data_IF_944793962468
#
_entry.id   IF_944793962468
#
_cell.length_a   1.000
_cell.length_b   1.000
_cell.length_c   1.000
_cell.angle_alpha   90.00
_cell.angle_beta   90.00
_cell.angle_gamma   90.00
#
_symmetry.space_group_name_H-M   'P 1'
#
loop_
_entity.id
_entity.type
_entity.pdbx_description
1 polymer ?
#
# COMPACT_ATOMS: atom_id res chain seq x y z
N UNK A 1 49.25 -49.31 42.26
CA UNK A 1 49.23 -50.37 41.37
C UNK A 1 50.81 -49.69 40.77
N UNK A 2 51.29 -49.04 39.50
CA UNK A 2 52.26 -49.46 39.19
C UNK A 2 53.99 -49.12 40.43
N UNK A 3 53.71 -48.70 41.27
CA UNK A 3 54.27 -48.74 42.48
C UNK A 3 54.51 -50.02 42.69
N UNK A 4 53.31 -50.57 43.72
CA UNK A 4 53.56 -51.85 44.02
C UNK A 4 53.60 -52.97 43.14
N UNK A 5 53.70 -53.18 41.92
CA UNK A 5 54.66 -54.01 40.88
C UNK A 5 55.55 -53.51 40.30
N UNK A 6 56.40 -52.45 40.88
CA UNK A 6 57.36 -52.17 40.43
C UNK A 6 57.76 -51.70 39.03
N UNK A 7 56.63 -51.58 38.58
CA UNK A 7 56.94 -51.32 36.67
C UNK A 7 56.39 -49.62 36.53
N UNK A 8 56.30 -49.33 35.10
CA UNK A 8 56.12 -47.84 34.98
C UNK A 8 54.10 -47.83 34.58
N UNK A 9 53.78 -46.92 34.93
CA UNK A 9 52.50 -46.67 34.27
C UNK A 9 51.82 -46.79 33.19
N UNK A 10 52.98 -46.58 32.22
CA UNK A 10 52.68 -47.36 31.01
C UNK A 10 52.17 -48.54 30.09
N UNK A 11 53.19 -49.71 31.46
CA UNK A 11 53.08 -50.96 31.14
C UNK A 11 51.74 -51.15 31.80
N UNK A 12 51.39 -50.67 33.07
CA UNK A 12 50.40 -50.83 33.29
C UNK A 12 49.04 -50.84 32.27
N UNK A 13 49.08 -49.81 31.69
CA UNK A 13 48.07 -49.26 30.70
C UNK A 13 48.06 -50.39 29.38
N UNK A 14 48.90 -50.31 28.89
CA UNK A 14 48.74 -52.03 28.18
C UNK A 14 48.40 -52.95 28.62
N UNK A 15 48.83 -53.74 29.98
CA UNK A 15 48.03 -54.98 30.26
C UNK A 15 46.55 -54.57 30.78
N UNK A 16 46.18 -53.22 31.05
CA UNK A 16 44.97 -53.11 31.60
C UNK A 16 44.40 -53.18 29.51
N UNK A 17 44.87 -53.08 28.81
CA UNK A 17 43.78 -53.34 27.65
C UNK A 17 44.37 -54.63 26.48
N UNK A 18 45.66 -55.44 26.85
CA UNK A 18 45.67 -56.29 26.48
C UNK A 18 45.16 -57.51 27.60
N UNK A 19 44.21 -57.51 28.62
CA UNK A 19 43.56 -58.68 29.52
C UNK A 19 42.42 -58.06 29.74
N UNK A 20 42.02 -56.90 28.78
CA UNK A 20 40.38 -56.27 29.15
C UNK A 20 39.74 -55.98 30.37
N UNK A 21 40.78 -55.57 31.37
CA UNK A 21 40.57 -54.74 32.22
C UNK A 21 40.24 -53.38 32.61
N UNK A 22 39.41 -53.05 33.26
CA UNK A 22 38.48 -52.05 33.54
C UNK A 22 39.50 -50.88 34.42
N UNK A 23 40.19 -50.30 34.39
CA UNK A 23 40.72 -49.26 35.08
C UNK A 23 39.58 -48.66 35.71
N UNK A 24 39.45 -48.35 37.30
CA UNK A 24 38.97 -47.31 37.68
C UNK A 24 38.97 -46.37 37.40
N UNK A 25 38.41 -45.87 35.83
CA UNK A 25 38.51 -44.59 35.72
C UNK A 25 37.53 -43.36 36.29
N UNK A 26 38.47 -42.89 37.48
CA UNK A 26 37.23 -41.40 37.96
C UNK A 26 36.84 -40.97 36.63
N UNK A 27 35.45 -40.65 37.16
CA UNK A 27 34.69 -40.41 36.01
C UNK A 27 35.27 -38.98 35.69
N UNK A 28 35.87 -38.64 34.50
CA UNK A 28 36.49 -37.67 34.07
C UNK A 28 35.38 -36.57 33.70
N UNK A 29 35.08 -35.86 34.64
CA UNK A 29 33.60 -34.66 34.88
C UNK A 29 32.58 -35.27 36.07
N UNK A 30 31.90 -33.84 36.35
CA UNK A 30 30.76 -34.35 37.08
C UNK A 30 29.96 -34.69 36.43
N UNK A 31 28.86 -35.55 37.16
CA UNK A 31 27.53 -36.96 36.79
C UNK A 31 26.35 -35.11 36.19
N UNK A 32 26.80 -34.12 36.59
CA UNK A 32 26.38 -33.28 35.65
C UNK A 32 27.36 -31.93 35.35
N UNK A 33 27.87 -32.21 34.26
CA UNK A 33 28.63 -30.67 33.84
C UNK A 33 28.40 -29.84 34.25
N UNK A 34 29.28 -28.41 34.47
CA UNK A 34 29.27 -27.35 34.86
C UNK A 34 27.95 -26.35 34.00
N UNK A 35 27.67 -27.21 32.62
CA UNK A 35 26.82 -25.99 31.81
C UNK A 35 25.71 -27.42 31.43
N UNK A 36 25.34 -28.05 32.27
CA UNK A 36 24.06 -28.73 32.11
C UNK A 36 22.70 -27.77 31.99
N UNK A 37 22.13 -27.68 31.20
CA UNK A 37 20.95 -27.13 31.15
C UNK A 37 20.90 -25.56 30.99
N UNK A 38 22.47 -25.08 30.96
CA UNK A 38 23.36 -23.90 30.53
C UNK A 38 23.40 -24.18 29.22
N UNK A 39 22.30 -23.93 27.69
CA UNK A 39 22.19 -23.80 26.73
C UNK A 39 23.00 -22.35 26.20
N UNK A 40 23.85 -22.71 24.82
CA UNK A 40 24.19 -21.11 24.55
C UNK A 40 24.75 -20.29 25.03
N UNK A 41 26.28 -20.04 24.52
CA UNK A 41 26.49 -18.54 24.59
C UNK A 41 25.59 -17.98 23.51
N UNK A 42 25.12 -17.30 23.66
CA UNK A 42 24.42 -16.47 22.81
C UNK A 42 25.11 -15.38 22.28
N UNK A 43 26.40 -15.48 21.11
CA UNK A 43 27.09 -14.37 20.69
C UNK A 43 26.40 -13.90 20.02
N UNK A 44 25.94 -12.54 20.87
CA UNK A 44 25.18 -11.52 20.13
C UNK A 44 26.31 -10.84 19.26
N UNK A 45 26.42 -11.22 18.15
CA UNK A 45 27.50 -10.87 17.25
C UNK A 45 26.19 -9.78 16.07
N UNK A 46 27.17 -8.76 16.20
CA UNK A 46 26.67 -7.60 15.31
C UNK A 46 26.50 -8.31 13.83
N UNK A 47 26.03 -7.42 12.72
CA UNK A 47 25.86 -8.19 11.34
C UNK A 47 27.08 -7.73 10.82
N UNK A 48 28.31 -7.27 11.16
CA UNK A 48 29.48 -7.21 10.74
C UNK A 48 30.40 -8.17 11.17
N UNK A 49 29.94 -8.81 12.34
CA UNK A 49 30.80 -9.99 13.41
C UNK A 49 30.43 -10.99 12.42
N UNK A 50 29.25 -11.31 12.35
CA UNK A 50 28.81 -12.40 11.46
C UNK A 50 29.00 -12.82 9.69
N UNK A 51 29.06 -11.53 9.29
CA UNK A 51 29.89 -11.25 8.01
C UNK A 51 31.47 -11.39 7.74
N UNK A 52 32.19 -11.29 8.71
CA UNK A 52 33.38 -11.07 8.83
C UNK A 52 33.87 -12.84 9.41
N UNK A 53 33.12 -13.72 9.97
CA UNK A 53 33.09 -14.98 10.14
C UNK A 53 32.75 -15.58 9.05
N UNK A 54 31.66 -15.38 8.15
CA UNK A 54 31.24 -16.04 6.87
C UNK A 54 32.32 -15.91 6.08
N UNK A 55 32.95 -14.94 5.78
CA UNK A 55 34.16 -14.69 5.01
C UNK A 55 34.99 -15.28 5.25
N UNK A 56 35.60 -15.59 6.73
CA UNK A 56 36.70 -15.85 7.31
C UNK A 56 36.61 -17.63 6.83
N UNK A 57 35.90 -18.68 7.18
CA UNK A 57 35.08 -19.52 7.13
C UNK A 57 35.08 -19.84 6.02
N UNK A 58 35.12 -18.70 4.53
CA UNK A 58 35.10 -19.29 3.30
C UNK A 58 36.63 -19.62 3.01
N UNK A 59 37.45 -18.09 3.61
CA UNK A 59 38.80 -17.99 3.67
C UNK A 59 39.83 -19.34 3.62
N UNK A 60 39.27 -19.53 4.74
CA UNK A 60 40.38 -20.48 5.84
C UNK A 60 39.91 -21.97 5.83
N UNK A 61 38.51 -22.46 5.87
CA UNK A 61 38.02 -23.81 5.92
C UNK A 61 38.36 -24.33 4.21
N UNK A 62 39.34 -25.58 3.98
CA UNK A 62 39.74 -26.19 2.98
C UNK A 62 38.40 -26.94 2.81
N UNK A 63 37.75 -27.03 1.00
CA UNK A 63 36.87 -27.70 0.66
C UNK A 63 37.43 -28.49 -0.15
N UNK A 64 36.40 -29.62 -1.10
CA UNK A 64 36.89 -30.07 -2.19
C UNK A 64 38.12 -31.02 -1.71
N UNK A 65 39.03 -31.42 -3.17
CA UNK A 65 40.19 -32.22 -2.89
C UNK A 65 40.90 -31.43 -1.94
N UNK A 66 41.23 -30.24 -1.22
CA UNK A 66 42.15 -29.72 -0.46
C UNK A 66 42.06 -30.18 1.07
N UNK A 67 40.71 -30.48 1.40
CA UNK A 67 40.39 -31.06 2.66
C UNK A 67 40.61 -32.35 3.06
N UNK A 68 41.28 -32.38 4.16
CA UNK A 68 41.95 -33.82 4.67
C UNK A 68 41.02 -34.34 4.70
N UNK A 69 39.72 -34.52 4.88
CA UNK A 69 38.62 -35.16 4.80
C UNK A 69 38.08 -36.16 3.78
N UNK A 70 38.48 -35.43 2.52
CA UNK A 70 38.19 -35.86 1.05
C UNK A 70 38.73 -37.21 0.97
N UNK A 71 37.50 -38.12 0.36
CA UNK A 71 37.92 -39.74 0.31
C UNK A 71 37.62 -39.74 -1.36
N UNK A 72 38.47 -38.51 -2.20
CA UNK A 72 38.54 -38.45 -4.15
C UNK A 72 37.04 -38.81 -4.67
N UNK A 73 36.07 -37.59 -4.62
CA UNK A 73 35.18 -37.13 -4.61
C UNK A 73 33.76 -38.36 -4.60
N UNK A 74 34.01 -39.49 -3.87
CA UNK A 74 32.65 -40.43 -3.35
C UNK A 74 31.31 -40.22 -3.21
N UNK A 75 31.03 -38.50 -3.95
CA UNK A 75 29.67 -37.85 -3.36
C UNK A 75 28.51 -38.83 -4.89
N UNK A 76 27.69 -39.25 -4.08
CA UNK A 76 26.34 -39.52 -4.80
C UNK A 76 25.77 -38.75 -5.50
N UNK A 77 25.15 -38.66 -6.48
CA UNK A 77 24.40 -37.26 -6.88
C UNK A 77 23.15 -37.15 -6.18
N UNK A 78 22.60 -37.94 -5.57
CA UNK A 78 22.03 -37.95 -4.49
C UNK A 78 22.77 -37.29 -3.14
N UNK A 79 23.65 -37.09 -3.00
CA UNK A 79 24.28 -36.68 -2.21
C UNK A 79 24.35 -34.98 -2.22
N UNK A 80 24.71 -34.64 -3.47
CA UNK A 80 25.32 -33.09 -4.17
C UNK A 80 23.74 -32.76 -3.99
N UNK A 81 22.65 -33.25 -4.43
CA UNK A 81 21.50 -32.73 -4.51
C UNK A 81 21.05 -32.62 -2.90
N UNK A 82 21.62 -32.96 -2.35
CA UNK A 82 21.18 -33.14 -0.44
C UNK A 82 21.95 -31.99 0.13
N UNK A 83 22.98 -31.77 -0.31
CA UNK A 83 24.03 -30.53 -0.51
C UNK A 83 23.34 -29.08 -0.90
N UNK A 84 23.04 -29.12 -1.88
CA UNK A 84 22.84 -27.96 -2.88
C UNK A 84 21.25 -28.05 -1.76
N UNK A 85 20.31 -28.61 -1.61
CA UNK A 85 19.36 -28.15 -1.10
C UNK A 85 19.40 -27.75 0.27
N UNK A 86 20.10 -27.67 1.12
CA UNK A 86 21.12 -27.83 2.42
C UNK A 86 21.03 -25.93 2.40
N UNK A 87 21.70 -26.27 1.28
CA UNK A 87 22.89 -24.57 0.85
C UNK A 87 21.33 -23.41 0.42
N UNK A 88 20.98 -23.86 -0.27
CA UNK A 88 19.85 -23.02 -0.88
C UNK A 88 18.54 -23.06 0.17
N UNK A 89 18.06 -23.82 1.12
CA UNK A 89 17.33 -23.79 2.37
C UNK A 89 17.12 -22.59 3.14
N UNK A 90 17.80 -21.50 3.12
CA UNK A 90 17.88 -20.54 3.65
C UNK A 90 16.77 -19.47 3.13
N UNK A 91 17.26 -19.75 1.81
CA UNK A 91 16.40 -18.71 0.37
C UNK A 91 14.98 -19.27 0.44
N UNK A 92 14.85 -20.85 0.62
CA UNK A 92 13.29 -21.55 0.59
C UNK A 92 12.71 -20.89 1.46
N UNK A 93 13.10 -20.78 2.86
CA UNK A 93 12.36 -20.18 4.15
C UNK A 93 11.99 -18.58 3.78
N UNK A 94 12.68 -17.71 3.31
CA UNK A 94 12.60 -16.54 3.24
C UNK A 94 11.78 -16.14 2.10
N UNK A 95 11.46 -17.42 0.88
CA UNK A 95 10.53 -16.86 -0.43
C UNK A 95 8.96 -17.43 0.77
N UNK A 96 9.05 -18.23 1.25
CA UNK A 96 7.66 -18.70 2.35
C UNK A 96 7.54 -18.03 3.88
N UNK A 97 8.20 -16.90 3.58
CA UNK A 97 8.23 -16.03 5.01
C UNK A 97 8.15 -17.19 6.13
N UNK A 98 9.13 -17.87 6.34
CA UNK A 98 9.33 -18.54 7.16
C UNK A 98 7.57 -19.82 7.83
N UNK A 99 7.37 -19.38 7.07
CA UNK A 99 5.66 -20.61 6.98
C UNK A 99 6.06 -21.91 6.86
N UNK A 100 5.71 -23.23 7.24
CA UNK A 100 5.35 -24.20 7.00
C UNK A 100 4.48 -24.50 6.00
N UNK A 101 4.46 -24.75 4.45
CA UNK A 101 3.53 -24.94 3.80
C UNK A 101 3.02 -26.22 3.34
N UNK A 102 2.84 -26.75 4.80
CA UNK A 102 1.75 -27.88 5.27
C UNK A 102 0.83 -27.86 6.15
N UNK A 103 1.46 -26.86 7.22
CA UNK A 103 0.46 -26.67 8.73
C UNK A 103 0.10 -24.81 8.84
N UNK A 104 0.95 -24.54 7.96
CA UNK A 104 0.84 -22.99 8.13
C UNK A 104 1.09 -21.90 9.27
N UNK A 105 1.88 -22.79 10.15
CA UNK A 105 3.26 -22.64 11.35
C UNK A 105 4.24 -21.77 10.94
N UNK A 106 4.35 -20.74 11.33
CA UNK A 106 5.64 -19.98 11.26
C UNK A 106 6.74 -20.12 12.28
N UNK A 107 7.68 -20.81 11.61
CA UNK A 107 9.44 -20.77 12.21
C UNK A 107 9.13 -21.94 13.26
N UNK A 108 10.38 -22.19 13.92
CA UNK A 108 10.95 -24.25 14.34
C UNK A 108 12.10 -23.96 13.71
N UNK A 109 12.31 -25.18 13.31
CA UNK A 109 13.49 -26.13 12.96
C UNK A 109 12.27 -26.70 11.28
N UNK A 110 12.75 -25.52 10.17
CA UNK A 110 12.35 -26.19 9.00
C UNK A 110 13.33 -26.89 7.77
N UNK A 111 12.93 -27.23 7.48
CA UNK A 111 13.27 -28.34 5.77
C UNK A 111 12.74 -27.82 4.55
N UNK A 112 13.76 -27.94 3.66
CA UNK A 112 13.31 -27.54 2.36
C UNK A 112 13.00 -29.31 1.83
N UNK A 113 11.42 -28.76 1.08
CA UNK A 113 11.42 -30.24 0.48
C UNK A 113 10.89 -30.13 -1.00
N UNK A 114 11.41 -30.96 -1.78
CA UNK A 114 11.04 -31.01 -3.03
C UNK A 114 9.70 -31.24 -3.60
N UNK A 115 8.96 -30.72 -3.86
CA UNK A 115 7.60 -30.64 -4.07
C UNK A 115 7.21 -32.14 -4.93
N UNK A 116 8.18 -31.76 -6.32
CA UNK A 116 8.04 -33.16 -6.95
C UNK A 116 9.39 -33.83 -6.91
N UNK A 117 9.18 -34.90 -6.34
CA UNK A 117 10.62 -35.81 -5.69
C UNK A 117 11.45 -36.03 -6.73
N UNK A 118 12.75 -36.25 -5.92
CA UNK A 118 13.87 -36.26 -6.93
C UNK A 118 14.04 -37.86 -7.54
N UNK A 119 13.13 -38.74 -7.52
CA UNK A 119 13.21 -40.12 -7.75
C UNK A 119 12.02 -39.50 -9.26
N UNK A 120 10.92 -39.16 -8.77
CA UNK A 120 10.20 -39.00 -10.19
C UNK A 120 10.46 -37.90 -11.00
N UNK A 121 10.98 -37.04 -10.60
CA UNK A 121 11.97 -36.23 -12.01
C UNK A 121 13.51 -35.41 -11.47
N UNK A 122 14.75 -36.09 -11.92
CA UNK A 122 15.76 -35.94 -11.09
C UNK A 122 16.20 -34.60 -12.40
N UNK A 123 15.23 -34.10 -13.36
CA UNK A 123 15.96 -32.77 -13.90
C UNK A 123 15.00 -31.85 -13.00
N UNK A 124 14.52 -31.71 -12.10
CA UNK A 124 13.81 -31.00 -11.01
C UNK A 124 14.86 -30.85 -9.75
N UNK A 125 15.78 -31.74 -9.81
CA UNK A 125 16.38 -31.76 -8.29
C UNK A 125 16.75 -30.44 -7.58
N UNK A 126 17.31 -29.15 -9.31
CA UNK A 126 18.37 -28.10 -8.70
C UNK A 126 17.00 -27.19 -9.24
N UNK A 127 15.93 -27.02 -9.14
CA UNK A 127 15.09 -26.20 -9.78
C UNK A 127 14.71 -25.28 -7.95
N UNK A 128 14.93 -24.04 -8.07
CA UNK A 128 14.95 -23.68 -6.74
C UNK A 128 12.87 -23.35 -6.29
N UNK A 129 12.29 -23.15 -7.54
CA UNK A 129 10.92 -23.38 -7.53
C UNK A 129 10.31 -24.94 -7.05
N UNK A 130 10.76 -25.63 -7.59
CA UNK A 130 10.29 -27.05 -6.90
C UNK A 130 10.48 -27.29 -5.43
N UNK A 131 10.90 -26.22 -4.45
CA UNK A 131 11.55 -26.35 -3.28
C UNK A 131 10.42 -25.62 -2.52
N UNK A 132 9.59 -26.50 -1.53
CA UNK A 132 8.79 -25.53 -0.43
C UNK A 132 9.26 -26.10 1.08
N UNK A 133 9.04 -25.04 1.79
CA UNK A 133 9.17 -25.17 3.36
C UNK A 133 8.35 -25.70 4.02
N UNK A 134 9.10 -26.37 4.94
CA UNK A 134 7.84 -27.23 5.96
C UNK A 134 8.56 -26.97 7.00
N UNK A 135 7.93 -27.27 8.02
CA UNK A 135 8.59 -27.65 9.09
C UNK A 135 8.66 -29.45 9.50
N UNK A 136 9.97 -29.36 10.67
CA UNK A 136 10.67 -30.69 10.61
C UNK A 136 9.42 -31.62 10.86
N UNK A 137 8.35 -31.66 12.17
CA UNK A 137 7.18 -32.98 12.26
C UNK A 137 6.38 -32.85 10.43
N UNK A 138 6.23 -32.11 10.12
CA UNK A 138 5.73 -32.17 8.44
C UNK A 138 6.01 -32.67 7.53
N UNK A 139 7.47 -32.51 7.37
CA UNK A 139 8.85 -32.73 6.75
C UNK A 139 8.98 -34.54 6.90
N UNK A 140 8.69 -34.81 8.20
CA UNK A 140 9.18 -36.31 8.67
C UNK A 140 7.79 -36.74 8.28
N UNK A 141 6.42 -36.30 8.90
CA UNK A 141 5.50 -37.28 8.19
C UNK A 141 5.27 -37.25 7.24
N UNK A 142 5.05 -36.59 6.24
CA UNK A 142 5.32 -36.86 4.81
C UNK A 142 5.91 -38.00 4.49
N UNK A 143 7.51 -37.92 4.52
CA UNK A 143 7.98 -39.03 4.03
C UNK A 143 7.92 -40.17 4.60
N UNK A 144 7.61 -40.42 6.11
CA UNK A 144 7.37 -41.73 6.95
C UNK A 144 5.93 -41.99 6.29
N UNK A 145 4.98 -41.50 5.94
CA UNK A 145 3.71 -42.18 5.83
C UNK A 145 3.90 -42.30 3.68
N UNK A 146 4.87 -41.50 3.25
CA UNK A 146 4.88 -41.85 1.68
C UNK A 146 3.68 -40.78 0.44
N UNK A 147 3.83 -39.64 1.70
CA UNK A 147 2.34 -38.68 0.71
C UNK A 147 2.84 -37.68 0.24
N UNK A 148 3.95 -38.35 -0.48
CA UNK A 148 4.73 -37.00 -1.37
C UNK A 148 4.26 -36.73 -2.49
N UNK A 149 3.57 -37.74 -3.58
CA UNK A 149 2.48 -37.95 -4.64
C UNK A 149 1.37 -37.27 -4.41
N UNK A 150 0.63 -37.28 -3.37
CA UNK A 150 -0.56 -37.05 -2.86
C UNK A 150 -0.56 -35.23 -2.28
N UNK A 151 0.57 -34.78 -1.94
CA UNK A 151 0.87 -33.64 -1.57
C UNK A 151 1.41 -32.55 -2.67
N UNK A 152 1.72 -33.05 -3.82
CA UNK A 152 2.61 -32.59 -5.02
C UNK A 152 1.36 -32.45 -5.80
N UNK A 153 0.32 -33.40 -6.01
CA UNK A 153 -0.95 -33.13 -6.93
C UNK A 153 -2.15 -31.86 -5.91
N UNK A 154 -1.86 -31.99 -4.45
CA UNK A 154 -3.19 -30.86 -4.23
C UNK A 154 -2.69 -29.74 -3.28
N UNK A 155 -0.88 -29.54 -3.55
CA UNK A 155 -0.26 -28.43 -3.71
C UNK A 155 -0.91 -26.87 -3.49
N UNK A 156 -1.26 -25.99 -2.77
CA UNK A 156 -1.75 -24.82 -3.27
C UNK A 156 -0.94 -24.11 -1.81
N UNK A 157 -0.49 -22.39 -2.23
CA UNK A 157 0.93 -21.85 -1.37
C UNK A 157 -0.01 -21.47 -0.08
N UNK A 158 0.62 -21.50 0.89
CA UNK A 158 -0.11 -21.15 2.38
C UNK A 158 0.76 -19.69 2.05
N UNK A 159 -0.26 -19.06 2.16
CA UNK A 159 -0.19 -17.40 2.40
C UNK A 159 -0.28 -17.13 3.63
N UNK A 160 0.00 -16.19 4.46
CA UNK A 160 0.21 -15.98 5.97
C UNK A 160 -0.60 -14.74 5.97
N UNK A 161 -2.15 -15.15 5.66
CA UNK A 161 -3.26 -13.88 5.93
C UNK A 161 -3.18 -13.09 7.04
N UNK A 162 -2.82 -14.10 8.11
CA UNK A 162 -2.51 -13.23 9.43
C UNK A 162 -1.48 -12.34 9.70
N UNK A 163 0.17 -11.63 8.91
CA UNK A 163 0.54 -10.92 8.27
C UNK A 163 0.07 -10.16 7.25
N UNK A 164 -1.18 -9.79 6.44
CA UNK A 164 -1.48 -8.84 6.02
C UNK A 164 -1.52 -7.62 6.84
N UNK A 165 -0.62 -6.20 6.62
CA UNK A 165 -0.48 -5.58 7.13
C UNK A 165 -2.25 -5.17 6.60
N UNK A 166 -2.94 -4.21 7.83
CA UNK A 166 -4.27 -3.71 7.25
C UNK A 166 -4.24 -2.83 6.18
N UNK A 167 -5.31 -2.64 5.60
CA UNK A 167 -5.59 -1.62 4.89
C UNK A 167 -4.75 -0.82 4.88
N UNK A 168 -3.43 -0.23 4.43
CA UNK A 168 -2.99 1.42 5.08
C UNK A 168 -4.34 2.14 4.70
N UNK A 169 -4.44 2.74 6.16
CA UNK A 169 -5.88 3.87 6.13
C UNK A 169 -4.94 4.53 4.97
N UNK A 170 -6.57 4.99 3.85
CA UNK A 170 -5.99 6.06 2.92
C UNK A 170 -5.47 7.24 3.67
N UNK A 171 -4.05 8.40 2.67
CA UNK A 171 -3.58 9.18 3.51
C UNK A 171 -4.75 10.31 3.37
N UNK A 172 -4.97 10.47 4.91
CA UNK A 172 -5.97 11.62 5.13
C UNK A 172 -4.90 12.55 5.60
N UNK A 173 -5.43 13.38 5.01
CA UNK A 173 -4.92 15.04 4.87
C UNK A 173 -5.43 15.66 6.28
N UNK A 174 -4.22 15.80 7.01
CA UNK A 174 -4.87 16.57 8.71
C UNK A 174 -4.32 17.61 8.85
N UNK A 175 -4.48 18.96 9.53
CA UNK A 175 -4.42 20.35 9.57
C UNK A 175 -3.38 19.86 10.38
N UNK A 176 -2.12 20.37 10.07
CA UNK A 176 -0.68 20.73 10.82
C UNK A 176 -0.66 22.06 10.69
N UNK A 177 -0.51 22.63 12.34
CA UNK A 177 -0.44 23.81 13.06
C UNK A 177 0.78 24.48 12.60
N UNK A 178 0.36 25.73 11.70
CA UNK A 178 1.73 26.28 11.12
C UNK A 178 2.64 26.80 12.39
N UNK A 179 3.83 26.64 12.27
CA UNK A 179 5.08 26.43 12.92
C UNK A 179 5.80 27.95 13.42
N UNK A 180 5.77 28.30 11.72
CA UNK A 180 6.56 29.82 11.34
C UNK A 180 5.67 30.56 9.97
N UNK A 181 5.72 31.47 9.92
CA UNK A 181 5.79 31.88 8.53
C UNK A 181 6.68 33.22 8.39
N UNK A 182 7.50 32.90 7.46
CA UNK A 182 9.01 34.02 7.29
C UNK A 182 8.53 34.48 5.74
N UNK A 183 8.84 36.27 5.80
CA UNK A 183 8.66 36.74 4.38
C UNK A 183 9.84 36.52 3.93
N UNK A 184 9.77 35.79 2.83
CA UNK A 184 11.34 35.23 1.90
C UNK A 184 11.70 36.75 1.14
N UNK A 185 11.04 37.71 1.06
CA UNK A 185 11.11 38.90 0.01
C UNK A 185 10.59 38.27 -1.41
N UNK A 186 10.70 39.18 -2.35
CA UNK A 186 10.57 39.47 -3.25
C UNK A 186 11.13 38.06 -4.03
N UNK A 187 10.37 37.05 -4.35
CA UNK A 187 10.75 36.19 -4.69
C UNK A 187 10.01 35.50 -6.58
N UNK A 188 10.81 35.39 -7.51
CA UNK A 188 10.53 35.27 -8.97
C UNK A 188 9.71 33.76 -8.45
N UNK A 189 8.58 33.55 -9.26
CA UNK A 189 7.33 32.50 -8.76
C UNK A 189 7.23 32.31 -10.25
N UNK A 190 7.04 30.69 -10.34
CA UNK A 190 6.88 30.37 -11.46
C UNK A 190 5.10 29.84 -11.55
N UNK A 191 4.34 30.35 -12.73
CA UNK A 191 3.08 29.41 -12.82
C UNK A 191 3.53 27.75 -13.32
N UNK A 192 2.49 27.19 -12.82
CA UNK A 192 2.85 25.22 -12.65
C UNK A 192 1.47 25.67 -13.90
N UNK A 193 2.02 24.86 -15.48
CA UNK A 193 0.95 24.25 -16.46
C UNK A 193 1.46 22.99 -16.04
N UNK A 194 -0.11 22.00 -16.06
CA UNK A 194 -0.15 20.44 -16.36
C UNK A 194 -0.49 20.43 -17.64
N UNK A 195 -0.03 19.45 -18.73
CA UNK A 195 0.02 19.06 -19.88
C UNK A 195 -1.10 18.21 -19.84
N UNK A 196 -2.23 17.92 -20.54
CA UNK A 196 -3.71 17.11 -20.37
C UNK A 196 -5.16 17.80 -20.39
N UNK A 197 -5.82 16.91 -20.61
CA UNK A 197 -7.25 17.58 -20.76
C UNK A 197 -7.60 17.80 -19.40
N UNK A 198 -7.10 17.47 -18.46
CA UNK A 198 -7.28 18.07 -16.81
C UNK A 198 -6.21 18.48 -16.07
N UNK A 199 -6.19 19.86 -16.11
CA UNK A 199 -4.67 20.63 -15.72
C UNK A 199 -5.10 20.47 -14.15
N UNK A 200 -5.18 19.52 -13.16
CA UNK A 200 -5.61 19.58 -11.95
C UNK A 200 -3.72 18.75 -11.56
N UNK A 201 -3.16 18.87 -10.70
CA UNK A 201 -2.37 17.95 -9.98
C UNK A 201 -2.06 17.62 -8.20
N UNK A 202 -1.84 17.00 -7.83
CA UNK A 202 -1.72 16.62 -6.48
C UNK A 202 -0.08 17.29 -6.35
N UNK A 203 -0.34 17.81 -4.72
CA UNK A 203 1.23 18.61 -4.30
C UNK A 203 0.50 18.34 -2.77
N UNK A 204 1.19 17.37 -2.52
CA UNK A 204 1.37 16.53 -0.90
C UNK A 204 -0.39 16.30 -0.51
N UNK A 205 -0.81 15.33 -1.34
CA UNK A 205 -1.92 14.80 -1.33
C UNK A 205 -3.07 15.98 -1.28
N UNK A 206 -2.92 17.09 -1.83
CA UNK A 206 -4.20 18.40 -2.07
C UNK A 206 -4.02 17.87 -3.98
N UNK A 207 -5.40 18.04 -4.06
CA UNK A 207 -5.84 18.16 -5.41
C UNK A 207 -6.01 19.41 -5.83
N UNK A 208 -4.56 20.30 -6.11
CA UNK A 208 -4.86 21.57 -6.97
C UNK A 208 -5.38 21.61 -8.23
N UNK A 209 -6.77 22.29 -8.19
CA UNK A 209 -7.56 22.70 -9.27
C UNK A 209 -6.69 23.73 -9.86
N UNK A 210 -6.29 23.75 -10.99
CA UNK A 210 -5.20 24.84 -11.50
C UNK A 210 -6.88 25.72 -11.58
N UNK A 211 -7.35 26.78 -11.69
CA UNK A 211 -8.29 27.61 -12.07
C UNK A 211 -8.28 27.60 -13.45
N UNK A 212 -9.22 26.97 -14.59
CA UNK A 212 -9.51 27.57 -15.87
C UNK A 212 -9.27 29.23 -15.76
N UNK A 213 -8.62 30.06 -15.50
CA UNK A 213 -8.32 30.93 -15.53
C UNK A 213 -8.37 31.47 -16.87
N UNK A 214 -8.64 30.91 -18.08
CA UNK A 214 -9.16 31.65 -19.31
C UNK A 214 -10.98 31.18 -19.73
N UNK A 215 -11.40 31.64 -18.85
CA UNK A 215 -12.91 31.14 -18.96
C UNK A 215 -13.57 32.88 -19.69
N UNK A 216 -12.73 33.70 -19.73
CA UNK A 216 -12.95 35.21 -20.68
C UNK A 216 -13.16 34.87 -22.04
N UNK A 217 -12.29 33.90 -23.36
CA UNK A 217 -12.37 33.49 -24.06
C UNK A 217 -13.90 33.42 -24.55
N UNK A 218 -14.79 33.21 -23.67
CA UNK A 218 -16.25 32.29 -23.54
C UNK A 218 -16.89 33.86 -24.02
N UNK A 219 -16.55 34.55 -23.23
CA UNK A 219 -17.20 35.73 -23.25
C UNK A 219 -17.28 36.34 -24.51
N UNK A 220 -16.22 36.61 -25.44
CA UNK A 220 -15.67 37.04 -27.08
C UNK A 220 -16.44 36.25 -27.77
N UNK A 221 -16.66 34.81 -27.56
CA UNK A 221 -16.92 33.72 -28.60
C UNK A 221 -18.98 34.05 -28.72
N UNK A 222 -19.48 34.51 -27.63
CA UNK A 222 -20.53 34.94 -27.78
C UNK A 222 -20.52 36.18 -28.69
N UNK A 223 -19.91 37.06 -29.12
CA UNK A 223 -20.13 38.03 -29.84
C UNK A 223 -19.81 37.47 -31.51
N UNK A 224 -19.02 36.37 -31.13
CA UNK A 224 -18.62 35.63 -32.52
C UNK A 224 -19.40 34.86 -33.13
N UNK A 225 -20.68 34.43 -32.10
CA UNK A 225 -21.91 33.90 -32.14
C UNK A 225 -21.52 32.20 -32.25
N UNK A 226 -20.14 32.01 -31.47
CA UNK A 226 -19.38 30.49 -31.26
C UNK A 226 -20.36 29.79 -30.09
N UNK A 227 -20.75 30.88 -29.04
CA UNK A 227 -21.20 30.34 -27.87
C UNK A 227 -22.58 31.41 -27.72
N UNK A 228 -23.57 30.50 -27.17
CA UNK A 228 -25.02 30.81 -26.81
C UNK A 228 -24.41 32.05 -25.03
N UNK A 229 -25.12 32.97 -25.18
CA UNK A 229 -25.33 33.65 -24.44
C UNK A 229 -25.57 33.21 -22.85
N UNK A 230 -26.53 32.18 -23.10
CA UNK A 230 -27.53 31.16 -21.94
C UNK A 230 -26.16 30.47 -21.48
N UNK A 231 -25.10 29.98 -22.26
CA UNK A 231 -24.18 28.54 -22.09
C UNK A 231 -23.05 29.67 -21.51
N UNK A 232 -22.88 31.25 -21.45
CA UNK A 232 -22.04 32.11 -20.32
C UNK A 232 -22.94 32.33 -19.25
N UNK A 233 -23.90 32.77 -19.42
CA UNK A 233 -24.66 33.58 -18.20
C UNK A 233 -26.04 32.64 -17.81
N UNK A 234 -25.93 32.83 -16.19
CA UNK A 234 -26.87 31.87 -16.17
C UNK A 234 -28.29 33.12 -15.90
N UNK A 235 -29.53 32.50 -16.56
CA UNK A 235 -30.88 33.58 -16.28
C UNK A 235 -31.57 32.83 -15.41
N UNK A 236 -32.37 33.00 -14.74
CA UNK A 236 -33.56 32.30 -14.07
C UNK A 236 -34.51 32.08 -15.17
N UNK A 237 -35.35 30.65 -15.21
CA UNK A 237 -36.95 31.25 -16.23
C UNK A 237 -38.26 31.56 -15.53
N UNK A 238 -38.51 32.20 -16.80
CA UNK A 238 -39.69 32.88 -16.23
C UNK A 238 -40.52 32.43 -14.77
N UNK A 239 -41.32 33.05 -14.35
CA UNK A 239 -42.46 32.42 -13.70
C UNK A 239 -42.08 33.22 -11.91
N UNK A 240 -42.82 32.62 -10.95
CA UNK A 240 -43.21 33.06 -9.79
C UNK A 240 -42.23 32.98 -8.99
N UNK A 241 -41.63 33.84 -8.06
CA UNK A 241 -40.52 33.71 -7.11
C UNK A 241 -41.02 33.96 -5.74
N UNK A 242 -40.40 33.56 -4.74
CA UNK A 242 -40.68 34.37 -3.13
C UNK A 242 -39.03 34.04 -2.74
N UNK A 243 -38.77 35.16 -1.68
CA UNK A 243 -38.04 35.05 -0.92
C UNK A 243 -38.26 34.31 0.61
N UNK A 244 -36.67 34.35 1.35
CA UNK A 244 -37.31 34.09 2.97
C UNK A 244 -38.34 34.66 3.59
N UNK A 245 -37.81 36.17 3.34
CA UNK A 245 -39.21 36.86 4.18
C UNK A 245 -40.68 36.83 3.99
N UNK A 246 -41.07 36.09 2.69
CA UNK A 246 -42.23 35.58 2.28
C UNK A 246 -42.52 37.16 0.57
N UNK A 247 -41.42 37.95 0.91
CA UNK A 247 -41.81 38.88 -0.67
C UNK A 247 -41.72 38.08 -1.35
N UNK A 248 -42.92 37.91 -2.57
CA UNK A 248 -43.37 37.38 -3.82
C UNK A 248 -43.27 38.49 -4.59
N UNK A 249 -42.88 38.06 -6.25
CA UNK A 249 -42.78 38.58 -6.83
C UNK A 249 -42.83 38.12 -8.46
N UNK A 250 -43.27 38.25 -9.48
CA UNK A 250 -43.18 37.81 -10.91
C UNK A 250 -42.13 38.29 -11.90
N UNK A 251 -41.46 37.28 -12.15
CA UNK A 251 -40.18 37.34 -13.10
C UNK A 251 -40.53 37.39 -14.93
N UNK A 252 -41.13 38.27 -15.19
CA UNK A 252 -41.82 38.26 -16.67
C UNK A 252 -40.71 38.04 -17.72
N UNK A 253 -41.30 37.68 -18.92
CA UNK A 253 -40.67 37.70 -20.09
C UNK A 253 -39.43 38.72 -20.86
N UNK A 254 -40.43 40.05 -20.37
CA UNK A 254 -40.21 41.31 -21.02
C UNK A 254 -39.10 41.73 -20.06
N UNK A 255 -38.71 41.33 -18.40
CA UNK A 255 -37.77 41.37 -17.99
C UNK A 255 -36.76 40.84 -17.98
N UNK A 256 -37.03 39.57 -18.24
CA UNK A 256 -36.04 38.69 -18.83
C UNK A 256 -34.93 38.78 -19.86
N UNK A 257 -35.84 39.42 -21.08
CA UNK A 257 -35.07 39.88 -22.47
C UNK A 257 -34.35 41.00 -22.39
N UNK A 258 -34.65 42.04 -21.23
CA UNK A 258 -33.88 43.18 -20.22
C UNK A 258 -32.79 42.36 -19.83
N UNK A 259 -32.44 41.43 -19.41
CA UNK A 259 -31.57 40.83 -18.43
C UNK A 259 -30.68 40.03 -19.58
N UNK A 260 -31.09 39.96 -20.53
CA UNK A 260 -30.18 38.91 -21.88
C UNK A 260 -29.41 40.20 -22.64
N UNK A 261 -30.46 41.28 -22.85
CA UNK A 261 -29.73 42.28 -23.76
C UNK A 261 -28.46 42.79 -22.89
N UNK A 262 -28.85 43.07 -21.33
CA UNK A 262 -27.49 43.80 -20.58
C UNK A 262 -26.42 42.44 -20.34
N UNK A 263 -26.82 41.73 -20.05
CA UNK A 263 -25.66 40.06 -20.52
C UNK A 263 -24.66 40.46 -21.94
N UNK A 264 -25.77 40.94 -23.12
CA UNK A 264 -24.72 41.21 -24.27
C UNK A 264 -24.15 42.39 -24.05
N UNK A 265 -24.54 43.33 -23.66
CA UNK A 265 -23.72 45.07 -23.29
C UNK A 265 -22.98 44.37 -22.38
N UNK A 266 -22.81 43.74 -21.81
CA UNK A 266 -21.64 43.44 -20.35
C UNK A 266 -21.13 42.92 -21.28
N UNK A 267 -20.80 41.50 -22.59
CA UNK A 267 -20.11 41.33 -23.12
C UNK A 267 -19.16 41.96 -23.95
N UNK A 268 -20.24 42.84 -25.13
CA UNK A 268 -19.51 43.78 -25.65
C UNK A 268 -18.53 45.18 -24.71
N UNK A 269 -18.94 45.66 -23.48
CA UNK A 269 -17.94 46.29 -22.92
C UNK A 269 -16.56 45.15 -22.62
N UNK A 270 -16.71 44.12 -22.12
CA UNK A 270 -15.71 43.35 -21.88
C UNK A 270 -14.50 43.45 -23.02
N UNK A 271 -15.06 42.73 -24.19
CA UNK A 271 -14.62 42.99 -25.28
C UNK A 271 -13.78 43.85 -25.84
N UNK A 272 -14.70 45.07 -25.69
CA UNK A 272 -13.62 46.44 -25.97
C UNK A 272 -12.20 46.53 -24.50
N UNK A 273 -12.59 46.31 -23.47
CA UNK A 273 -11.58 46.60 -22.48
C UNK A 273 -10.53 45.63 -22.75
N UNK A 274 -10.45 44.33 -23.27
CA UNK A 274 -9.56 43.27 -23.94
C UNK A 274 -8.73 43.98 -24.87
N UNK A 275 -9.37 44.70 -25.72
CA UNK A 275 -8.83 45.16 -26.70
C UNK A 275 -8.18 46.23 -26.60
N UNK A 276 -8.11 47.39 -25.64
CA UNK A 276 -7.63 48.09 -25.12
C UNK A 276 -6.44 47.53 -23.99
N UNK A 277 -6.18 46.46 -23.89
CA UNK A 277 -4.91 46.08 -22.85
C UNK A 277 -5.20 45.29 -21.66
N UNK A 278 -6.64 45.39 -21.38
CA UNK A 278 -7.04 45.55 -19.75
C UNK A 278 -6.78 43.61 -19.66
N UNK A 279 -6.38 43.17 -18.74
CA UNK A 279 -6.12 41.68 -17.90
C UNK A 279 -7.63 41.44 -17.90
N UNK A 280 -8.20 39.90 -18.42
CA UNK A 280 -9.12 39.30 -17.84
C UNK A 280 -9.41 39.37 -16.49
N UNK A 281 -8.64 39.78 -15.45
CA UNK A 281 -9.09 39.64 -13.81
C UNK A 281 -9.51 41.11 -13.55
N UNK A 282 -9.36 41.97 -14.75
CA UNK A 282 -9.74 43.26 -14.44
C UNK A 282 -11.31 43.52 -14.67
N UNK A 283 -11.23 43.13 -16.35
CA UNK A 283 -11.91 43.22 -17.35
C UNK A 283 -13.16 42.59 -16.71
N UNK A 284 -12.94 41.40 -15.61
CA UNK A 284 -14.19 40.61 -15.15
C UNK A 284 -15.03 41.49 -14.26
N UNK A 285 -14.34 42.43 -13.76
CA UNK A 285 -15.19 43.22 -12.88
C UNK A 285 -16.47 44.15 -13.62
N UNK A 286 -16.87 43.79 -15.13
CA UNK A 286 -17.41 44.58 -15.62
C UNK A 286 -18.50 43.47 -16.76
N UNK A 287 -18.56 42.52 -16.28
CA UNK A 287 -19.45 41.76 -17.08
C UNK A 287 -20.57 41.06 -15.53
N UNK A 288 -22.05 40.93 -15.43
CA UNK A 288 -22.66 40.70 -14.57
C UNK A 288 -22.27 39.03 -14.09
N UNK A 289 -22.51 39.29 -12.54
CA UNK A 289 -22.60 38.24 -11.88
C UNK A 289 -22.36 36.56 -11.78
N UNK A 290 -23.85 36.42 -12.56
CA UNK A 290 -24.21 35.30 -12.87
C UNK A 290 -23.66 33.92 -13.96
N UNK A 291 -22.25 34.21 -14.21
CA UNK A 291 -21.60 33.85 -15.04
C UNK A 291 -21.30 32.25 -15.06
N UNK A 292 -21.67 31.38 -15.86
CA UNK A 292 -21.57 29.95 -15.77
C UNK A 292 -20.06 29.48 -15.22
N UNK A 293 -19.35 28.59 -14.30
CA UNK A 293 -18.49 27.74 -14.64
C UNK A 293 -18.37 26.57 -14.26
N UNK A 294 -17.69 26.13 -15.03
CA UNK A 294 -17.31 24.73 -14.85
C UNK A 294 -16.42 24.07 -13.70
N UNK A 295 -16.38 23.22 -13.05
CA UNK A 295 -15.77 22.86 -11.82
C UNK A 295 -15.86 21.60 -11.42
N UNK A 296 -14.99 20.96 -10.25
CA UNK A 296 -14.88 19.53 -10.23
C UNK A 296 -14.87 19.59 -8.51
N UNK A 297 -15.94 18.52 -7.91
CA UNK A 297 -16.36 18.61 -6.87
C UNK A 297 -15.88 16.79 -6.30
N UNK A 298 -14.93 17.02 -5.27
CA UNK A 298 -14.62 15.74 -4.58
C UNK A 298 -15.23 15.40 -2.96
N UNK A 299 -15.92 14.45 -2.81
CA UNK A 299 -16.14 14.85 -1.54
C UNK A 299 -16.55 13.06 -0.84
N UNK A 300 -16.31 12.69 0.32
CA UNK A 300 -16.53 11.47 0.94
C UNK A 300 -18.49 11.65 1.54
N UNK A 301 -19.15 10.34 1.28
CA UNK A 301 -20.50 9.83 1.48
C UNK A 301 -20.86 11.19 2.40
N UNK A 302 -20.35 11.46 3.92
CA UNK A 302 -20.43 12.13 4.83
C UNK A 302 -20.48 13.86 4.02
N UNK A 303 -19.52 13.77 3.24
CA UNK A 303 -19.59 15.33 2.45
C UNK A 303 -20.72 15.29 1.89
N UNK A 304 -21.23 14.68 0.89
CA UNK A 304 -22.02 15.10 -0.04
C UNK A 304 -23.77 14.84 1.11
N UNK A 305 -23.75 14.27 1.94
CA UNK A 305 -24.95 14.26 2.60
C UNK A 305 -24.99 15.34 3.35
N UNK A 306 -24.24 16.04 3.62
CA UNK A 306 -24.07 17.21 4.47
C UNK A 306 -24.72 18.47 3.89
N UNK A 307 -23.93 18.34 2.61
CA UNK A 307 -24.32 19.37 1.32
C UNK A 307 -25.53 19.42 0.98
N UNK A 308 -26.24 18.15 0.84
CA UNK A 308 -27.67 17.92 0.56
C UNK A 308 -28.33 18.09 1.84
N UNK A 309 -28.03 17.95 2.77
CA UNK A 309 -28.80 18.71 4.46
C UNK A 309 -28.76 20.03 4.49
N UNK A 310 -27.88 20.91 3.85
CA UNK A 310 -27.97 22.67 3.79
C UNK A 310 -28.23 23.17 2.84
N UNK A 311 -27.98 22.36 1.41
CA UNK A 311 -28.33 23.42 0.10
C UNK A 311 -29.92 22.50 -0.57
N UNK A 312 -30.43 21.44 0.02
CA UNK A 312 -31.42 21.00 -0.88
C UNK A 312 -32.76 21.22 -0.02
N UNK A 313 -32.84 22.24 1.45
CA UNK A 313 -33.91 22.80 2.00
C UNK A 313 -35.06 23.41 0.90
N UNK A 314 -35.92 23.51 1.17
CA UNK A 314 -37.17 24.07 -0.02
C UNK A 314 -37.06 25.62 0.30
N UNK A 315 -36.72 26.44 1.55
CA UNK A 315 -35.99 27.89 1.63
C UNK A 315 -34.84 28.00 1.70
N UNK A 316 -34.01 27.10 0.27
CA UNK A 316 -32.45 27.89 -0.08
C UNK A 316 -33.19 27.91 -1.78
N UNK A 317 -32.03 28.97 -2.22
CA UNK A 317 -31.92 29.22 -3.32
C UNK A 317 -32.35 28.10 -4.46
N UNK A 318 -33.37 28.29 -5.60
CA UNK A 318 -33.56 26.94 -6.56
C UNK A 318 -32.43 26.72 -7.03
N UNK A 319 -31.29 27.35 -7.42
CA UNK A 319 -30.61 27.07 -7.72
C UNK A 319 -29.81 26.00 -7.06
N UNK A 320 -29.05 26.07 -5.97
CA UNK A 320 -28.56 25.29 -5.32
C UNK A 320 -29.59 23.95 -5.02
N UNK A 321 -30.86 23.95 -4.94
CA UNK A 321 -31.86 23.04 -4.77
C UNK A 321 -31.72 22.24 -5.94
N UNK A 322 -31.97 22.65 -6.74
CA UNK A 322 -31.83 21.46 -8.26
C UNK A 322 -30.34 20.96 -8.64
N UNK A 323 -29.45 21.98 -8.26
CA UNK A 323 -27.72 21.03 -7.91
C UNK A 323 -27.81 20.12 -6.81
N UNK A 324 -28.80 20.19 -5.92
CA UNK A 324 -28.81 19.21 -5.00
C UNK A 324 -29.78 18.01 -5.33
N UNK A 325 -30.36 18.33 -5.85
CA UNK A 325 -31.86 17.32 -6.38
C UNK A 325 -30.75 16.61 -8.09
N UNK A 326 -30.20 16.91 -8.25
CA UNK A 326 -28.94 16.30 -9.84
C UNK A 326 -28.09 15.38 -9.06
N UNK A 327 -27.71 16.05 -7.71
CA UNK A 327 -26.29 15.27 -7.51
C UNK A 327 -26.99 13.67 -6.11
N UNK A 328 -28.26 14.12 -5.72
CA UNK A 328 -29.25 12.98 -4.96
C UNK A 328 -29.55 11.83 -5.61
N UNK A 329 -29.70 11.93 -6.92
CA UNK A 329 -30.07 10.94 -8.35
C UNK A 329 -28.80 10.00 -8.42
N UNK A 330 -27.62 10.83 -8.31
CA UNK A 330 -26.30 10.16 -8.44
C UNK A 330 -25.69 9.51 -7.49
N UNK A 331 -26.02 10.03 -6.29
CA UNK A 331 -25.83 9.36 -5.19
C UNK A 331 -27.00 8.05 -4.79
N UNK A 332 -28.03 8.39 -5.29
CA UNK A 332 -28.79 6.80 -5.22
C UNK A 332 -28.12 6.21 -6.10
N UNK A 333 -27.56 6.39 -7.50
CA UNK A 333 -27.11 5.32 -7.81
C UNK A 333 -25.82 4.92 -7.51
N UNK A 334 -24.87 5.51 -6.99
CA UNK A 334 -23.69 5.24 -6.13
C UNK A 334 -23.78 4.41 -4.97
N UNK A 335 -25.12 4.67 -4.50
CA UNK A 335 -24.74 4.08 -2.88
C UNK A 335 -26.41 3.34 -2.29
N UNK A 336 -27.39 2.92 -2.83
CA UNK A 336 -28.36 2.79 -2.96
C UNK A 336 -29.19 2.32 -1.39
N UNK A 337 -28.48 1.68 -0.61
CA UNK A 337 -29.04 1.45 0.51
C UNK A 337 -28.88 2.27 1.53
N UNK A 338 -27.34 3.05 1.53
CA UNK A 338 -27.44 4.48 2.16
C UNK A 338 -28.33 5.91 1.82
N UNK A 339 -28.45 6.03 0.71
CA UNK A 339 -29.23 6.62 -0.20
C UNK A 339 -30.99 6.54 0.49
N UNK A 340 -31.48 5.73 -0.02
CA UNK A 340 -33.02 5.12 0.44
C UNK A 340 -33.10 5.49 2.40
N UNK A 341 -32.18 5.36 3.23
CA UNK A 341 -31.83 5.46 4.62
C UNK A 341 -31.71 6.88 4.66
N UNK A 342 -31.17 7.52 3.71
CA UNK A 342 -30.89 8.56 3.91
C UNK A 342 -32.03 9.70 3.66
N UNK A 343 -33.19 9.20 2.64
CA UNK A 343 -33.78 9.45 2.02
C UNK A 343 -35.15 9.43 3.04
N UNK A 344 -35.50 8.51 3.77
CA UNK A 344 -36.13 8.30 4.52
C UNK A 344 -36.08 9.15 6.10
N UNK A 345 -35.18 9.62 6.12
CA UNK A 345 -33.90 9.92 7.38
C UNK A 345 -34.04 11.32 7.45
N UNK A 346 -33.38 11.97 6.32
CA UNK A 346 -32.35 13.25 6.40
C UNK A 346 -32.92 13.93 5.64
N UNK A 347 -32.96 13.54 3.95
CA UNK A 347 -33.50 14.16 2.91
C UNK A 347 -35.01 15.46 2.74
N UNK A 348 -34.18 16.70 3.08
CA UNK A 348 -34.67 17.86 3.21
C UNK A 348 -35.46 17.95 4.58
N UNK A 349 -35.03 17.32 5.67
CA UNK A 349 -35.34 17.36 7.27
C UNK A 349 -34.49 18.45 8.32
N UNK A 350 -33.41 18.31 7.88
CA UNK A 350 -32.66 19.76 8.21
C UNK A 350 -32.29 19.12 9.48
N UNK A 351 -31.99 17.93 10.22
CA UNK A 351 -32.19 17.50 11.39
C UNK A 351 -30.95 17.51 12.15
N UNK A 352 -29.28 17.81 11.23
CA UNK A 352 -28.78 18.59 11.82
C UNK A 352 -28.21 19.70 10.99
N UNK A 353 -28.64 20.13 9.98
CA UNK A 353 -28.05 21.28 8.97
C UNK A 353 -28.10 22.63 10.56
N UNK A 354 -26.81 23.17 10.93
CA UNK A 354 -26.52 24.15 11.72
C UNK A 354 -26.97 25.49 11.72
#
# INVERSE_FOLDING_TARGET
MAKLANCSVECIKKWVYAYDLALNKRLTGTRNPWNKGKGGYQLRLTEESRQKRIENSQKYTRRGSDSHFWKGGTATDRDLIGAWTRQIAPQVHRKFDYVCQKCGTRGGELHAHHLIPVFADVSLAYEFDNLVSFCKPCHEHLHTHNLELEFAQTYQQIFPVAQWQSKPKALISHPVQVVNVEYLGVQTTYDIEVEGPWHNFVANGMVVHNSFRYTGSRILDVLEGKEDIEEVFYLRPVGAYSDRQGKKYEYTLEQRQEDLEWCLMGCKRYAERIHQGLAEEHARGLIPFDVRQHWVMSGNARAIMHLLDIRGKFDVQPETRVMTELMFEKFQTWMPEVAAWYEKNRWRKGTLAP
#
